data_IF_065836724427
#
_entry.id   IF_065836724427
#
_cell.length_a   1.000
_cell.length_b   1.000
_cell.length_c   1.000
_cell.angle_alpha   90.00
_cell.angle_beta   90.00
_cell.angle_gamma   90.00
#
_symmetry.space_group_name_H-M   'P 1'
#
loop_
_entity.id
_entity.type
_entity.pdbx_description
1 polymer ?
#
# COMPACT_ATOMS: atom_id res chain seq x y z
N UNK A 1 -4.33 -24.06 19.82
CA UNK A 1 -4.89 -24.29 18.82
C UNK A 1 -4.11 -24.18 17.37
N UNK A 2 -4.73 -25.55 16.53
CA UNK A 2 -4.07 -25.96 15.39
C UNK A 2 -3.86 -24.88 13.98
N UNK A 3 -3.23 -23.75 14.02
CA UNK A 3 -3.08 -22.77 12.95
C UNK A 3 -3.16 -23.68 11.59
N UNK A 4 -3.85 -24.11 10.93
CA UNK A 4 -3.88 -25.00 10.16
C UNK A 4 -2.67 -24.57 8.69
N UNK A 5 -2.01 -25.43 8.12
CA UNK A 5 -0.57 -24.73 7.32
C UNK A 5 -1.63 -24.83 5.61
N UNK A 6 -1.66 -23.83 5.85
CA UNK A 6 -2.50 -23.61 4.93
C UNK A 6 -0.82 -23.57 3.47
N UNK A 7 -0.80 -24.73 2.85
CA UNK A 7 0.04 -25.21 1.58
C UNK A 7 -0.31 -24.59 0.65
N UNK A 8 -0.53 -23.30 -0.17
CA UNK A 8 -0.93 -23.15 -1.36
C UNK A 8 0.18 -22.89 -2.15
N UNK A 9 0.50 -23.00 -3.42
CA UNK A 9 1.46 -22.03 -4.18
C UNK A 9 1.18 -20.30 -4.08
N UNK A 10 2.43 -20.14 -4.28
CA UNK A 10 2.22 -18.42 -4.23
C UNK A 10 1.50 -17.70 -5.26
N UNK A 11 1.19 -18.01 -6.30
CA UNK A 11 0.03 -17.68 -7.17
C UNK A 11 -1.58 -18.32 -6.53
N UNK A 12 -1.53 -18.90 -5.67
CA UNK A 12 -3.34 -18.97 -5.20
C UNK A 12 -3.24 -18.39 -3.78
N UNK A 13 -2.57 -17.71 -3.09
CA UNK A 13 -2.44 -16.99 -2.63
C UNK A 13 -3.11 -15.94 -2.33
N UNK A 14 -4.39 -15.49 -2.61
CA UNK A 14 -5.28 -14.32 -2.57
C UNK A 14 -5.95 -13.99 -1.23
N UNK A 15 -6.35 -12.77 -1.36
CA UNK A 15 -7.01 -12.38 0.05
C UNK A 15 -8.38 -13.36 0.50
N UNK A 16 -8.91 -13.50 -1.00
CA UNK A 16 -10.20 -14.22 -1.01
C UNK A 16 -9.71 -15.29 -0.28
N UNK A 17 -8.60 -16.23 -0.67
CA UNK A 17 -8.64 -17.99 -0.57
C UNK A 17 -7.57 -18.01 1.08
N UNK A 18 -7.71 -17.18 1.53
CA UNK A 18 -7.57 -16.71 3.27
C UNK A 18 -8.23 -16.38 4.09
N UNK A 19 -8.43 -16.84 5.36
CA UNK A 19 -9.18 -16.41 6.23
C UNK A 19 -8.74 -15.81 7.86
N UNK A 20 -7.31 -15.58 7.68
CA UNK A 20 -6.38 -14.87 8.41
C UNK A 20 -5.43 -14.23 7.83
N UNK A 21 -5.70 -12.50 8.15
CA UNK A 21 -3.90 -12.16 8.10
C UNK A 21 -3.40 -11.80 8.92
N UNK A 22 -2.25 -11.52 8.97
CA UNK A 22 -1.26 -11.24 10.04
C UNK A 22 -1.07 -9.48 10.11
N UNK A 23 -1.25 -9.32 11.33
CA UNK A 23 -0.18 -8.05 11.94
C UNK A 23 1.20 -7.99 12.21
N UNK A 24 1.49 -6.86 12.12
CA UNK A 24 2.59 -6.50 12.48
C UNK A 24 3.00 -5.21 12.99
N UNK A 25 3.86 -5.63 14.44
CA UNK A 25 3.89 -4.29 15.35
C UNK A 25 5.34 -3.49 15.75
N UNK A 26 6.62 -4.54 14.31
CA UNK A 26 7.68 -4.09 14.55
C UNK A 26 8.07 -2.41 15.07
N UNK A 27 7.15 -1.54 14.16
CA UNK A 27 7.66 -0.28 13.92
C UNK A 27 6.93 0.24 14.88
N UNK A 28 6.45 -0.48 16.18
CA UNK A 28 5.66 0.66 17.17
C UNK A 28 6.38 1.19 17.89
N UNK A 29 7.20 0.90 18.25
CA UNK A 29 8.90 1.66 18.82
C UNK A 29 8.89 3.25 18.51
N UNK A 30 8.61 3.26 16.61
CA UNK A 30 8.96 4.85 16.22
C UNK A 30 7.61 5.11 15.68
N UNK A 31 6.56 4.84 15.77
CA UNK A 31 4.86 4.83 15.40
C UNK A 31 4.32 4.17 16.24
N UNK A 32 3.52 5.15 17.38
CA UNK A 32 3.20 3.87 18.53
C UNK A 32 1.56 3.71 18.09
N UNK A 33 1.06 4.72 16.60
CA UNK A 33 -0.49 4.34 16.29
C UNK A 33 -0.33 3.37 15.42
N UNK A 34 0.58 3.07 14.90
CA UNK A 34 0.34 2.07 13.40
C UNK A 34 0.61 0.13 13.44
N UNK A 35 0.15 -0.11 12.63
CA UNK A 35 0.01 -1.74 12.63
C UNK A 35 0.04 -1.31 11.50
N UNK A 36 0.70 -2.45 10.78
CA UNK A 36 0.74 -3.10 9.46
C UNK A 36 -0.40 -4.09 9.54
N UNK A 37 -1.28 -4.09 8.79
CA UNK A 37 -2.10 -5.74 8.46
C UNK A 37 -1.62 -5.88 6.97
N UNK A 38 -1.65 -6.71 6.80
CA UNK A 38 -0.17 -7.91 5.93
C UNK A 38 -1.32 -9.00 5.59
N UNK A 39 -1.35 -9.06 4.22
CA UNK A 39 -2.69 -10.06 3.51
C UNK A 39 -1.64 -10.58 2.20
N UNK A 40 -2.24 -11.56 1.54
CA UNK A 40 -1.37 -12.18 0.92
C UNK A 40 -1.33 -11.46 -0.54
N UNK A 41 -1.88 -10.40 -1.11
CA UNK A 41 -2.01 -9.52 -1.94
C UNK A 41 -1.61 -7.63 -1.72
N UNK A 42 -1.29 -7.68 0.31
CA UNK A 42 -1.17 -6.43 0.17
C UNK A 42 -0.21 -6.43 1.62
N UNK A 43 1.10 -6.18 0.93
CA UNK A 43 2.89 -6.93 1.99
C UNK A 43 2.68 -5.62 2.79
N UNK A 44 3.54 -5.63 3.75
CA UNK A 44 3.95 -4.70 5.15
C UNK A 44 4.60 -3.57 4.09
N UNK A 45 4.79 -2.42 4.85
CA UNK A 45 5.32 -1.38 3.70
C UNK A 45 6.79 -1.29 3.29
N UNK A 46 7.07 -1.78 4.45
CA UNK A 46 8.71 -1.86 4.14
C UNK A 46 8.99 -2.97 3.39
N UNK A 47 8.30 -3.79 2.52
CA UNK A 47 8.51 -4.75 1.67
C UNK A 47 9.50 -5.72 1.83
N UNK A 48 9.96 -5.86 3.52
CA UNK A 48 10.34 -6.90 3.89
C UNK A 48 9.10 -8.03 4.36
N UNK A 49 8.21 -7.57 5.15
CA UNK A 49 7.22 -8.79 5.53
C UNK A 49 6.33 -8.98 4.48
N UNK A 50 5.92 -10.03 4.66
CA UNK A 50 4.85 -11.00 3.44
C UNK A 50 3.84 -11.73 4.39
N UNK A 51 3.06 -11.91 4.08
CA UNK A 51 2.11 -12.96 4.89
C UNK A 51 2.38 -14.07 5.44
N UNK A 52 3.45 -14.80 4.26
CA UNK A 52 4.18 -16.23 4.71
C UNK A 52 4.87 -15.99 5.92
N UNK A 53 5.97 -14.65 5.47
CA UNK A 53 6.63 -14.59 6.78
C UNK A 53 6.40 -14.21 7.70
N UNK A 54 5.19 -13.44 8.15
CA UNK A 54 4.40 -13.20 9.17
C UNK A 54 3.87 -14.72 10.02
N UNK A 55 3.42 -15.51 9.04
CA UNK A 55 2.93 -16.68 9.61
C UNK A 55 3.80 -17.38 10.07
N UNK A 56 5.31 -17.91 9.67
CA UNK A 56 5.82 -18.17 10.05
C UNK A 56 6.63 -17.80 11.11
N UNK A 57 7.02 -16.24 11.40
CA UNK A 57 7.36 -15.66 12.47
C UNK A 57 6.14 -15.89 13.76
N UNK A 58 5.03 -15.87 13.48
CA UNK A 58 4.13 -15.89 14.36
C UNK A 58 4.28 -17.72 14.75
N UNK A 59 4.70 -18.41 13.79
CA UNK A 59 4.81 -20.27 14.46
C UNK A 59 6.02 -20.14 15.45
N UNK A 60 6.61 -19.53 14.97
CA UNK A 60 8.29 -19.10 15.74
C UNK A 60 8.67 -18.76 17.09
N UNK A 61 7.36 -17.61 17.53
CA UNK A 61 7.17 -16.74 18.24
C UNK A 61 5.67 -16.19 18.82
N UNK A 62 4.59 -17.05 19.73
CA UNK A 62 3.41 -16.66 19.86
C UNK A 62 3.47 -15.21 20.42
N UNK A 63 4.26 -14.53 21.05
CA UNK A 63 4.37 -13.14 21.66
C UNK A 63 5.22 -11.80 20.86
N UNK A 64 5.28 -12.65 19.84
CA UNK A 64 6.52 -11.55 19.08
C UNK A 64 5.29 -10.74 18.41
N UNK A 65 6.04 -10.05 17.29
CA UNK A 65 5.62 -8.62 16.82
C UNK A 65 4.37 -9.45 15.78
N UNK A 66 4.41 -10.40 15.67
CA UNK A 66 3.29 -10.69 14.15
C UNK A 66 2.25 -11.45 15.35
N UNK A 67 1.04 -11.21 14.92
CA UNK A 67 -0.40 -11.74 15.31
C UNK A 67 -1.08 -11.90 14.23
N UNK A 68 -1.63 -13.28 14.09
CA UNK A 68 -2.71 -13.58 13.58
C UNK A 68 -4.48 -12.47 13.61
N UNK A 69 -4.71 -12.17 12.63
CA UNK A 69 -5.73 -11.55 12.56
C UNK A 69 -7.11 -11.91 11.74
N UNK A 70 -7.68 -12.67 12.51
CA UNK A 70 -8.75 -13.76 11.58
C UNK A 70 -9.85 -12.38 11.40
N UNK A 71 -10.17 -12.79 9.46
CA UNK A 71 -10.81 -11.10 9.28
C UNK A 71 -12.14 -11.07 9.27
N UNK A 72 -12.72 -12.35 10.43
CA UNK A 72 -14.24 -12.03 10.61
C UNK A 72 -14.98 -11.44 9.85
N UNK A 73 -16.40 -10.70 9.89
CA UNK A 73 -17.37 -10.17 8.87
C UNK A 73 -16.94 -9.43 7.90
N UNK A 74 -16.50 -9.58 6.69
CA UNK A 74 -16.56 -8.86 5.76
C UNK A 74 -17.53 -7.24 5.88
N UNK A 75 -17.01 -5.86 5.71
CA UNK A 75 -17.78 -5.10 6.29
C UNK A 75 -18.46 -4.20 4.69
N UNK A 76 -17.34 -4.40 4.06
CA UNK A 76 -16.90 -3.58 2.63
C UNK A 76 -15.91 -4.33 1.59
N UNK A 77 -16.36 -5.05 0.76
CA UNK A 77 -15.43 -6.06 -0.48
C UNK A 77 -14.60 -4.86 -1.15
N UNK A 78 -15.11 -3.95 -1.73
CA UNK A 78 -14.60 -3.38 -2.62
C UNK A 78 -13.37 -2.55 -1.49
N UNK A 79 -13.60 -1.24 -0.63
CA UNK A 79 -12.37 -0.96 0.02
C UNK A 79 -11.51 -2.22 1.17
N UNK A 80 -12.06 -3.53 0.88
CA UNK A 80 -11.09 -4.11 1.95
C UNK A 80 -11.39 -3.94 3.21
N UNK A 81 -12.82 -3.95 3.98
CA UNK A 81 -12.60 -3.50 5.15
C UNK A 81 -13.66 -4.82 5.85
N UNK A 82 -12.97 -5.41 6.85
CA UNK A 82 -13.17 -6.45 7.78
C UNK A 82 -13.17 -5.93 8.67
N UNK A 83 -14.25 -6.61 9.98
CA UNK A 83 -14.56 -5.80 11.63
C UNK A 83 -13.60 -6.63 12.08
N UNK A 84 -12.46 -7.86 11.91
CA UNK A 84 -11.40 -8.08 12.96
C UNK A 84 -10.33 -7.76 12.33
N UNK A 85 -9.71 -6.80 11.54
CA UNK A 85 -8.66 -5.94 10.73
C UNK A 85 -9.23 -4.35 11.85
N UNK A 86 -10.49 -4.34 11.93
CA UNK A 86 -10.55 -2.85 12.63
C UNK A 86 -10.91 -2.96 13.68
N UNK A 87 -11.17 -4.27 15.01
CA UNK A 87 -10.73 -4.50 15.71
C UNK A 87 -9.31 -4.69 16.59
N UNK A 88 -8.76 -5.22 15.40
CA UNK A 88 -7.05 -5.39 16.00
C UNK A 88 -6.18 -3.50 15.85
N UNK A 89 -6.45 -3.11 14.60
CA UNK A 89 -6.38 -1.45 14.67
C UNK A 89 -6.64 -0.44 15.91
N UNK A 90 -7.82 -0.41 16.29
CA UNK A 90 -8.21 -0.24 17.35
C UNK A 90 -7.39 -0.66 18.50
N UNK A 91 -7.63 -1.36 18.55
CA UNK A 91 -6.72 -2.25 19.98
C UNK A 91 -4.82 -1.53 19.74
N UNK A 92 -4.48 -1.37 18.90
CA UNK A 92 -3.13 -1.50 18.03
C UNK A 92 -2.82 0.07 18.10
N UNK A 93 -3.80 0.71 17.92
CA UNK A 93 -3.80 2.71 18.07
C UNK A 93 -3.99 3.09 19.20
N UNK A 94 -4.59 2.30 20.58
CA UNK A 94 -4.81 2.82 21.76
C UNK A 94 -6.43 3.52 21.33
N UNK A 95 -6.95 3.45 20.19
CA UNK A 95 -8.64 3.79 20.08
C UNK A 95 -8.27 5.10 19.03
N UNK A 96 -7.13 5.22 18.67
CA UNK A 96 -7.52 6.59 17.65
C UNK A 96 -7.56 6.19 16.36
N UNK A 97 -7.63 5.04 15.75
CA UNK A 97 -8.16 4.63 14.45
C UNK A 97 -8.84 3.07 14.81
N UNK A 98 -9.96 3.86 14.70
CA UNK A 98 -11.26 2.39 14.70
C UNK A 98 -11.50 1.85 13.14
N UNK A 99 -11.48 1.95 12.41
CA UNK A 99 -10.96 1.08 11.14
C UNK A 99 -10.07 2.05 9.91
N UNK A 100 -9.94 0.84 9.26
CA UNK A 100 -8.93 1.07 8.09
C UNK A 100 -9.31 0.53 6.67
N UNK A 101 -9.19 1.16 5.34
CA UNK A 101 -9.42 0.02 4.14
C UNK A 101 -8.37 0.00 3.38
N UNK A 102 -8.34 -1.22 3.58
CA UNK A 102 -6.69 -1.80 3.25
C UNK A 102 -6.25 -1.28 1.59
N UNK A 103 -7.66 -1.19 0.59
CA UNK A 103 -7.75 -1.05 -0.84
C UNK A 103 -7.63 0.26 -1.37
N UNK A 104 -8.04 1.62 -0.07
CA UNK A 104 -8.52 2.78 -0.67
C UNK A 104 -7.23 3.91 0.05
N UNK A 105 -6.99 4.49 -0.85
CA UNK A 105 -6.31 5.82 -0.65
C UNK A 105 -7.23 7.17 0.33
N UNK A 106 -8.20 7.37 -0.18
CA UNK A 106 -9.16 8.20 0.16
C UNK A 106 -10.00 8.09 1.28
N UNK A 107 -10.58 7.33 1.11
CA UNK A 107 -11.58 6.72 2.96
C UNK A 107 -10.69 5.52 3.45
N UNK A 108 -10.37 6.56 4.70
CA UNK A 108 -10.12 5.48 5.76
C UNK A 108 -8.81 4.79 5.55
N UNK A 109 -7.70 5.41 4.59
CA UNK A 109 -6.44 4.63 4.50
C UNK A 109 -5.79 3.98 5.69
N UNK A 110 -5.15 2.48 5.10
CA UNK A 110 -3.98 2.29 6.33
C UNK A 110 -3.19 3.04 7.13
N UNK A 111 -2.81 3.20 8.01
CA UNK A 111 -1.92 3.77 8.99
C UNK A 111 -0.53 3.77 8.05
N UNK A 112 0.32 4.81 8.44
CA UNK A 112 1.64 4.60 7.69
C UNK A 112 3.10 4.64 8.80
N UNK A 113 4.28 3.65 8.82
CA UNK A 113 5.46 4.06 9.75
C UNK A 113 6.75 5.05 8.51
N UNK A 114 7.77 5.22 9.43
CA UNK A 114 8.87 5.94 8.90
C UNK A 114 9.43 4.66 7.83
N UNK A 115 9.08 3.55 7.92
CA UNK A 115 9.96 2.32 6.88
C UNK A 115 9.18 2.14 6.05
N UNK A 116 8.29 2.78 5.41
CA UNK A 116 7.62 2.54 4.38
C UNK A 116 8.70 2.33 3.33
N UNK A 117 8.72 1.89 1.41
CA UNK A 117 9.84 2.16 0.44
C UNK A 117 9.18 3.09 -0.35
N UNK A 118 7.90 3.57 -0.31
CA UNK A 118 6.77 4.39 -1.09
C UNK A 118 5.77 5.08 -0.62
N UNK A 119 5.64 6.25 -1.08
CA UNK A 119 4.15 6.91 -0.79
C UNK A 119 3.75 6.73 -1.73
N UNK A 120 1.99 6.42 -2.08
CA UNK A 120 1.19 7.16 -2.25
C UNK A 120 0.61 8.20 -2.29
N UNK A 121 0.45 9.55 -3.16
CA UNK A 121 -0.32 10.89 -3.04
C UNK A 121 -1.16 11.07 -4.13
N UNK A 122 -2.62 11.65 -3.61
CA UNK A 122 -3.53 12.23 -4.39
C UNK A 122 -3.20 13.53 -5.36
N UNK A 123 -3.23 13.43 -6.19
CA UNK A 123 -3.03 14.71 -7.57
C UNK A 123 -4.94 14.88 -8.24
N UNK A 124 -5.28 15.95 -7.24
CA UNK A 124 -6.63 16.40 -7.43
C UNK A 124 -7.04 16.88 -8.65
N UNK A 125 -5.75 17.85 -9.22
CA UNK A 125 -5.91 18.38 -10.40
C UNK A 125 -5.53 17.12 -11.92
N UNK A 126 -4.77 16.17 -11.37
CA UNK A 126 -4.63 14.97 -12.20
C UNK A 126 -5.89 14.28 -12.28
N UNK A 127 -6.97 14.09 -11.52
CA UNK A 127 -8.06 12.77 -10.84
C UNK A 127 -7.13 11.86 -10.48
N UNK A 128 -5.59 11.53 -9.71
CA UNK A 128 -5.15 10.57 -9.60
C UNK A 128 -4.42 10.57 -8.80
N UNK A 129 -3.16 10.00 -8.73
CA UNK A 129 -2.81 9.88 -7.47
C UNK A 129 -0.73 9.72 -8.49
N UNK A 130 -0.35 9.63 -7.30
CA UNK A 130 1.51 9.87 -7.60
C UNK A 130 2.15 8.44 -6.48
N UNK A 131 2.78 8.09 -6.77
CA UNK A 131 3.81 7.42 -6.19
C UNK A 131 5.21 7.64 -6.12
N UNK A 132 6.12 7.86 -4.89
CA UNK A 132 7.22 8.29 -4.88
C UNK A 132 7.97 7.24 -3.94
N UNK A 133 9.29 6.74 -4.70
CA UNK A 133 9.86 6.22 -3.23
C UNK A 133 11.08 6.48 -2.50
N UNK A 134 11.25 5.60 -1.80
CA UNK A 134 12.86 6.62 -0.84
C UNK A 134 13.60 7.42 -1.36
N UNK A 135 14.22 6.59 -1.98
CA UNK A 135 15.08 6.94 -3.25
C UNK A 135 15.38 7.71 -3.73
N UNK A 136 14.10 8.83 -3.86
CA UNK A 136 13.77 9.75 -4.88
C UNK A 136 13.80 10.89 -4.17
N UNK A 137 15.19 11.78 -4.54
CA UNK A 137 15.56 13.66 -3.65
C UNK A 137 14.89 14.18 -3.90
N UNK A 138 14.00 14.48 -5.28
CA UNK A 138 13.33 15.41 -5.74
C UNK A 138 12.47 15.27 -5.70
N UNK A 139 11.39 16.80 -6.07
CA UNK A 139 10.50 17.49 -5.98
C UNK A 139 9.22 16.45 -6.81
N UNK A 140 8.22 16.47 -6.02
CA UNK A 140 6.95 15.93 -6.54
C UNK A 140 5.49 16.50 -7.39
N UNK A 141 4.98 16.57 -7.78
CA UNK A 141 3.66 16.80 -8.08
C UNK A 141 2.78 16.75 -6.89
N UNK A 142 2.76 16.53 -5.67
CA UNK A 142 2.43 16.70 -4.24
C UNK A 142 3.09 17.83 -3.60
N UNK A 143 4.25 18.53 -4.16
CA UNK A 143 4.29 19.94 -3.92
C UNK A 143 5.59 19.61 -2.54
N UNK A 144 5.89 18.16 -2.35
CA UNK A 144 6.67 17.36 -1.50
C UNK A 144 7.90 16.77 -2.19
N UNK A 145 8.55 16.64 -1.40
CA UNK A 145 9.94 15.68 -1.60
C UNK A 145 9.58 14.11 -0.58
N UNK A 146 9.98 13.20 -1.32
CA UNK A 146 9.68 12.12 0.01
C UNK A 146 9.68 11.51 1.25
N UNK A 147 11.52 12.76 1.90
CA UNK A 147 11.36 12.74 3.44
C UNK A 147 10.34 13.72 4.08
N UNK A 148 9.70 14.75 2.63
CA UNK A 148 8.47 15.33 3.79
C UNK A 148 7.10 14.76 3.65
N UNK A 149 6.89 14.19 2.73
CA UNK A 149 5.82 13.34 2.85
C UNK A 149 6.12 12.43 4.18
N UNK A 150 6.90 11.45 3.98
CA UNK A 150 7.48 10.35 5.01
C UNK A 150 6.71 11.21 6.43
N UNK A 151 7.76 12.41 6.80
CA UNK A 151 7.63 13.19 7.90
C UNK A 151 6.12 13.44 8.44
N UNK A 152 5.48 13.85 7.11
CA UNK A 152 4.13 13.95 7.01
C UNK A 152 3.42 13.16 7.43
N UNK A 153 3.20 11.93 6.94
CA UNK A 153 2.26 10.51 7.48
C UNK A 153 3.07 9.48 8.24
N UNK A 154 4.19 9.72 8.68
CA UNK A 154 4.67 8.36 9.46
C UNK A 154 4.60 8.32 10.53
N UNK A 155 3.80 8.99 11.52
CA UNK A 155 3.55 8.76 12.52
C UNK A 155 2.29 7.91 13.12
N UNK A 156 1.89 6.91 12.38
CA UNK A 156 0.59 6.17 12.52
C UNK A 156 -0.57 6.07 13.14
N UNK A 157 -0.92 7.54 11.93
CA UNK A 157 -2.22 8.18 11.72
C UNK A 157 -2.59 7.61 10.49
N UNK A 158 -3.99 7.55 9.91
CA UNK A 158 -4.90 7.52 8.99
C UNK A 158 -4.85 9.09 8.57
N UNK A 159 -4.16 9.22 7.17
CA UNK A 159 -3.47 10.33 6.41
C UNK A 159 -5.08 10.02 5.39
N UNK A 160 -6.47 10.23 4.73
CA UNK A 160 -6.56 10.40 3.82
C UNK A 160 -6.43 11.61 2.75
N UNK A 161 -6.00 10.45 1.67
CA UNK A 161 -4.98 11.29 0.19
C UNK A 161 -3.92 10.50 0.48
N UNK A 162 -3.57 10.06 1.49
CA UNK A 162 -1.94 9.45 0.95
C UNK A 162 -2.00 8.18 1.90
N UNK A 163 -0.77 7.48 1.71
CA UNK A 163 -0.55 6.14 2.28
C UNK A 163 1.27 5.58 1.95
N UNK A 164 1.45 5.38 2.93
CA UNK A 164 2.46 4.47 2.56
C UNK A 164 2.59 2.98 2.39
N UNK A 165 3.33 2.41 1.21
CA UNK A 165 3.56 1.38 1.00
C UNK A 165 4.67 0.61 0.46
N UNK A 166 4.63 -0.74 0.10
CA UNK A 166 5.94 -1.27 -0.51
C UNK A 166 6.18 -0.99 -2.08
N UNK A 167 7.46 -1.06 -2.82
CA UNK A 167 7.40 -0.82 -4.32
C UNK A 167 6.55 -1.93 -4.61
N UNK A 168 6.45 -3.17 -4.06
CA UNK A 168 6.19 -4.23 -4.73
C UNK A 168 4.52 -3.79 -4.81
N UNK A 169 4.32 -3.58 -4.20
CA UNK A 169 2.18 -3.32 -3.82
C UNK A 169 1.93 -2.45 -5.34
N UNK A 170 2.97 -1.83 -5.63
CA UNK A 170 2.36 -1.27 -6.76
C UNK A 170 1.62 -1.53 -8.26
N UNK A 171 2.29 -3.08 -8.11
CA UNK A 171 1.88 -4.12 -9.77
C UNK A 171 1.12 -4.87 -8.57
N UNK A 172 0.76 -4.71 -7.72
CA UNK A 172 -0.35 -5.68 -6.88
C UNK A 172 -2.24 -5.42 -7.49
N UNK A 173 -2.89 -6.67 -7.44
CA UNK A 173 -3.95 -6.68 -7.81
C UNK A 173 -5.60 -6.16 -7.09
N UNK A 174 -4.76 -5.86 -5.84
CA UNK A 174 -5.10 -5.00 -4.81
C UNK A 174 -4.99 -3.68 -4.09
N UNK A 175 -4.20 -3.02 -5.14
CA UNK A 175 -3.61 -1.69 -4.71
C UNK A 175 -4.15 -1.08 -5.25
N UNK A 176 -4.76 -0.40 -4.31
CA UNK A 176 -5.73 1.17 -4.20
C UNK A 176 -6.77 0.81 -5.19
N UNK A 177 -7.74 -0.51 -5.58
CA UNK A 177 -8.33 -1.42 -6.04
C UNK A 177 -9.41 -0.27 -6.19
N UNK A 178 -9.56 0.21 -4.50
CA UNK A 178 -11.28 1.15 -4.16
C UNK A 178 -11.28 1.99 -4.91
N UNK A 179 -9.66 2.62 -5.22
CA UNK A 179 -10.09 4.00 -6.13
C UNK A 179 -9.35 3.83 -7.57
N UNK A 180 -9.82 2.69 -7.92
CA UNK A 180 -9.53 2.46 -9.60
C UNK A 180 -8.04 2.24 -9.83
N UNK A 181 -6.99 1.60 -8.78
CA UNK A 181 -5.75 0.95 -8.85
C UNK A 181 -4.67 1.81 -9.38
N UNK A 182 -4.36 0.63 -10.29
CA UNK A 182 -3.15 1.15 -11.17
C UNK A 182 -3.34 1.61 -12.35
N UNK A 183 -4.36 1.84 -12.63
CA UNK A 183 -4.84 2.59 -14.12
C UNK A 183 -5.45 4.19 -13.38
N UNK A 184 -5.27 4.59 -11.92
CA UNK A 184 -5.10 6.19 -11.90
C UNK A 184 -3.60 6.65 -11.10
N UNK A 185 -2.73 5.78 -11.38
CA UNK A 185 -1.29 5.75 -11.68
C UNK A 185 -0.75 6.97 -12.49
N UNK A 186 -0.90 8.66 -11.75
CA UNK A 186 -0.48 9.43 -13.25
C UNK A 186 1.07 9.61 -13.11
N UNK A 187 1.85 9.70 -12.32
CA UNK A 187 3.31 9.80 -11.74
C UNK A 187 4.50 8.96 -10.83
N UNK A 188 5.41 8.59 -11.64
CA UNK A 188 6.26 7.69 -10.69
C UNK A 188 7.90 8.24 -11.23
N UNK A 189 8.84 8.38 -10.21
CA UNK A 189 9.75 8.04 -10.80
C UNK A 189 10.29 7.31 -11.64
N UNK A 190 11.02 8.11 -12.85
CA UNK A 190 11.58 7.27 -13.36
C UNK A 190 12.64 5.59 -13.65
N UNK A 191 13.10 5.65 -12.15
CA UNK A 191 13.77 5.09 -11.60
C UNK A 191 13.27 4.09 -11.06
N UNK A 192 12.15 4.54 -10.77
CA UNK A 192 10.93 3.19 -10.29
C UNK A 192 10.45 2.64 -11.04
N UNK A 193 10.27 3.08 -12.33
CA UNK A 193 9.28 2.33 -13.48
C UNK A 193 10.27 1.80 -13.94
N UNK A 194 11.63 2.08 -14.16
CA UNK A 194 12.23 0.61 -14.24
C UNK A 194 12.34 -0.20 -13.84
N UNK A 195 12.87 0.24 -12.25
CA UNK A 195 12.76 -0.85 -11.02
C UNK A 195 11.84 -2.30 -10.81
N UNK A 196 10.36 -1.83 -11.15
CA UNK A 196 9.60 -2.32 -11.69
C UNK A 196 8.82 -2.49 -12.69
N UNK A 197 9.42 -2.17 -13.65
CA UNK A 197 8.78 -2.32 -15.10
C UNK A 197 8.23 -4.02 -15.63
N UNK A 198 9.11 -4.77 -15.59
CA UNK A 198 8.81 -6.47 -15.91
C UNK A 198 7.37 -6.83 -15.41
N UNK A 199 7.22 -6.00 -13.92
CA UNK A 199 6.04 -5.98 -13.26
C UNK A 199 5.01 -5.62 -13.59
N UNK A 200 5.14 -3.93 -13.68
CA UNK A 200 4.34 -2.95 -14.32
C UNK A 200 3.73 -3.30 -15.64
N UNK A 201 4.53 -4.04 -16.84
CA UNK A 201 4.41 -4.53 -18.15
C UNK A 201 3.28 -5.53 -18.31
N UNK A 202 3.62 -6.53 -17.55
CA UNK A 202 2.44 -7.33 -16.90
C UNK A 202 1.32 -7.10 -16.60
N UNK A 203 1.09 -6.42 -15.32
CA UNK A 203 0.15 -6.30 -14.63
C UNK A 203 -0.83 -5.01 -15.65
N UNK A 204 -0.35 -4.24 -16.14
CA UNK A 204 -0.67 -3.01 -17.61
C UNK A 204 -1.68 -3.81 -18.53
N UNK A 205 -0.56 -4.99 -18.88
CA UNK A 205 -1.06 -6.12 -19.97
C UNK A 205 -2.19 -6.66 -19.86
N UNK A 206 -2.44 -6.83 -18.44
CA UNK A 206 -3.41 -8.01 -17.54
C UNK A 206 -4.99 -6.88 -17.60
N UNK A 207 -4.48 -5.74 -17.31
CA UNK A 207 -5.81 -5.02 -17.19
C UNK A 207 -6.00 -4.24 -19.21
N UNK A 208 -5.53 -4.40 -19.80
CA UNK A 208 -5.71 -4.28 -20.96
C UNK A 208 -5.43 -2.91 -21.66
N UNK A 209 -4.68 -2.23 -21.07
CA UNK A 209 -3.33 -0.79 -21.30
C UNK A 209 -2.10 -1.30 -21.20
N UNK A 210 -1.57 -1.77 -22.79
CA UNK A 210 0.07 -2.84 -22.20
C UNK A 210 0.75 -1.18 -22.53
N UNK A 211 0.59 -0.03 -22.99
CA UNK A 211 1.42 1.04 -22.74
C UNK A 211 1.03 1.85 -21.61
N UNK A 212 0.59 1.50 -20.67
CA UNK A 212 0.33 2.20 -19.52
C UNK A 212 1.26 2.60 -18.84
N UNK A 213 2.83 2.37 -18.72
CA UNK A 213 4.10 2.76 -18.53
C UNK A 213 5.02 3.98 -18.73
N UNK A 214 4.45 4.34 -20.22
CA UNK A 214 3.93 5.48 -21.09
C UNK A 214 2.92 6.27 -20.71
N UNK A 215 1.71 6.03 -20.66
CA UNK A 215 1.09 7.02 -20.07
C UNK A 215 1.34 7.67 -18.47
N UNK A 216 1.82 7.04 -17.62
CA UNK A 216 2.29 7.48 -16.66
C UNK A 216 3.64 8.86 -17.02
N UNK A 217 3.22 9.81 -16.06
CA UNK A 217 4.64 10.79 -16.48
C UNK A 217 5.71 10.61 -15.34
N UNK A 218 6.41 11.20 -15.15
CA UNK A 218 7.31 11.07 -14.26
C UNK A 218 8.28 12.61 -14.44
N UNK A 219 9.70 12.78 -13.60
CA UNK A 219 10.21 13.98 -13.06
C UNK A 219 10.96 14.62 -14.92
N UNK A 220 10.51 13.45 -15.87
CA UNK A 220 11.48 14.16 -17.35
C UNK A 220 10.24 15.04 -17.90
N UNK A 221 9.23 14.81 -17.65
CA UNK A 221 7.66 15.59 -17.70
C UNK A 221 7.37 16.36 -17.06
N UNK A 222 8.05 16.29 -15.59
CA UNK A 222 7.44 17.50 -14.59
C UNK A 222 7.30 17.12 -13.24
N UNK A 223 7.29 18.06 -12.27
CA UNK A 223 7.16 17.99 -10.74
C UNK A 223 6.19 18.43 -10.35
N UNK A 224 5.24 18.95 -10.87
CA UNK A 224 3.77 19.63 -10.38
C UNK A 224 2.62 19.30 -11.55
N UNK A 225 1.66 19.39 -10.65
CA UNK A 225 0.17 19.45 -11.72
C UNK A 225 0.37 19.71 -12.74
N UNK A 226 1.05 20.79 -12.74
CA UNK A 226 0.20 21.64 -13.99
C UNK A 226 1.65 21.46 -14.82
N UNK A 227 2.72 20.71 -14.92
CA UNK A 227 3.50 20.39 -15.66
C UNK A 227 3.01 18.78 -16.20
N UNK A 228 2.85 18.32 -15.87
CA UNK A 228 2.44 17.19 -16.08
C UNK A 228 0.77 16.81 -16.82
N UNK A 229 0.11 17.84 -16.50
CA UNK A 229 -1.33 17.44 -16.77
C UNK A 229 -1.23 17.55 -18.48
N UNK A 230 -0.32 18.66 -19.23
CA UNK A 230 -0.31 18.42 -20.90
C UNK A 230 -0.12 17.06 -21.19
N UNK A 231 0.59 16.43 -20.16
CA UNK A 231 1.19 14.99 -20.62
C UNK A 231 -0.09 13.88 -20.94
N UNK A 232 -0.83 14.25 -19.86
CA UNK A 232 -1.81 12.92 -19.38
C UNK A 232 -2.71 13.34 -20.44
N UNK A 233 -2.94 14.53 -20.46
CA UNK A 233 -4.22 14.59 -21.94
C UNK A 233 -3.57 14.17 -23.10
N UNK A 234 -2.59 14.07 -23.54
CA UNK A 234 -2.60 13.45 -25.00
C UNK A 234 -2.09 12.13 -25.24
N UNK A 235 -2.09 11.49 -23.99
CA UNK A 235 -1.76 9.98 -23.81
C UNK A 235 -3.60 9.41 -23.54
#
# INVERSE_FOLDING_TARGET
MNVPIVDKPSSDLTDEAVDTFYSCAVCQSISPGHLCIVSPEHPGQCGVYTWQSCRAGYAADLIGPYQPVPKGRLLDRRCGQWQGVNEAVLIASGGKTEKINLYSLIDHPATTCNQCEAIAAVLPKCNGFMVVSRDCHGMTPAGMTFQELRRYIGYGASTPGFVGHSKKAVTGRKFLAADGGLLRLVWMPSKLKKEIGDSLQQRAAELGVPDLSDRIADETMGVTEEAILPYLKKK
#
